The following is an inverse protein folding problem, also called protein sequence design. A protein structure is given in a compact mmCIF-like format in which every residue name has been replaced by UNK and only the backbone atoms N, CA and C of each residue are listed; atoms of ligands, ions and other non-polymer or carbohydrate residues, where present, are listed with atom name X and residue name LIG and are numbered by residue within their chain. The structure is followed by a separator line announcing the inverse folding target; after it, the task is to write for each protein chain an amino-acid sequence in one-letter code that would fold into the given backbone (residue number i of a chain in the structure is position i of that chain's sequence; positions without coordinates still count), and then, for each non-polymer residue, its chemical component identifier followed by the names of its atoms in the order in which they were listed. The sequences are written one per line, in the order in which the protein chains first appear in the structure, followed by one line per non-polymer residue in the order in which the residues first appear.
data_IF_008496428599
#
_entry.id   IF_008496428599
#
_cell.length_a   1.000
_cell.length_b   1.000
_cell.length_c   1.000
_cell.angle_alpha   90.00
_cell.angle_beta   90.00
_cell.angle_gamma   90.00
#
_symmetry.space_group_name_H-M   'P 1'
#
loop_
_entity.id
_entity.type
_entity.pdbx_description
1 polymer ?
#
# COMPACT_ATOMS: atom_id res chain seq x y z
N UNK A 1 19.90 6.62 8.31
CA UNK A 1 19.72 5.56 8.90
C UNK A 1 20.08 4.47 8.73
N UNK A 2 21.05 4.06 10.02
CA UNK A 2 21.81 2.71 9.86
C UNK A 2 20.92 1.92 9.85
N UNK A 3 20.61 0.60 9.06
CA UNK A 3 19.34 -0.34 8.87
C UNK A 3 19.84 -1.12 10.38
N UNK A 4 18.60 -1.54 11.34
CA UNK A 4 18.94 -2.40 12.04
C UNK A 4 18.67 -3.93 11.70
N UNK A 5 19.43 -4.94 11.53
CA UNK A 5 20.11 -5.71 11.24
C UNK A 5 18.93 -7.00 11.21
N UNK A 6 17.60 -6.59 12.35
CA UNK A 6 16.25 -7.84 11.99
C UNK A 6 15.26 -7.00 11.87
N UNK A 7 14.74 -5.77 11.70
CA UNK A 7 13.56 -5.32 11.23
C UNK A 7 12.78 -5.73 9.94
N UNK A 8 11.76 -6.83 10.07
CA UNK A 8 11.26 -7.22 8.77
C UNK A 8 10.88 -6.30 8.10
N UNK A 9 11.05 -6.04 6.85
CA UNK A 9 10.25 -5.63 5.59
C UNK A 9 8.78 -5.59 5.03
N UNK A 10 8.13 -4.80 4.08
CA UNK A 10 6.93 -5.03 3.36
C UNK A 10 7.73 -6.27 2.76
N UNK A 11 8.69 -5.90 1.80
CA UNK A 11 9.00 -6.72 0.80
C UNK A 11 9.30 -8.42 1.59
N UNK A 12 9.38 -8.49 2.88
CA UNK A 12 9.40 -10.05 3.96
C UNK A 12 7.87 -9.94 3.71
N UNK A 13 7.06 -9.48 3.86
CA UNK A 13 5.69 -9.67 4.13
C UNK A 13 4.71 -10.19 2.82
N UNK A 14 5.10 -8.94 1.79
CA UNK A 14 4.42 -9.75 0.49
C UNK A 14 4.80 -9.92 -0.46
N UNK A 15 6.07 -10.56 -0.56
CA UNK A 15 7.10 -10.61 -2.24
C UNK A 15 6.61 -11.97 -2.78
N UNK A 16 5.59 -12.75 -1.82
CA UNK A 16 5.19 -13.82 -2.56
C UNK A 16 3.93 -13.88 -3.13
N UNK A 17 3.20 -12.55 -3.05
CA UNK A 17 1.91 -12.15 -3.38
C UNK A 17 2.08 -11.36 -4.68
N UNK A 18 1.28 -11.46 -5.58
CA UNK A 18 0.56 -10.78 -6.95
C UNK A 18 -0.54 -10.51 -6.97
N UNK A 19 -1.24 -9.52 -7.56
CA UNK A 19 -2.58 -9.23 -8.17
C UNK A 19 -3.27 -10.67 -8.40
N UNK A 20 -2.58 -11.75 -8.34
CA UNK A 20 -3.62 -12.76 -8.97
C UNK A 20 -3.55 -14.18 -7.58
N UNK A 21 -2.25 -13.41 -6.48
CA UNK A 21 -2.40 -14.43 -5.58
C UNK A 21 -1.19 -14.82 -5.46
N UNK A 22 -0.46 -16.27 -5.23
CA UNK A 22 0.90 -16.55 -5.07
C UNK A 22 1.52 -16.85 -6.18
N UNK A 23 2.86 -15.87 -5.61
CA UNK A 23 3.83 -16.07 -6.82
C UNK A 23 4.22 -17.82 -6.90
N UNK A 24 4.13 -18.41 -8.23
CA UNK A 24 4.98 -19.42 -8.48
C UNK A 24 6.79 -19.09 -8.13
N UNK A 25 7.11 -19.96 -7.74
CA UNK A 25 8.17 -20.23 -6.55
C UNK A 25 9.26 -19.90 -7.76
N UNK A 26 10.05 -19.26 -7.83
CA UNK A 26 11.28 -18.71 -8.85
C UNK A 26 12.55 -19.56 -8.41
N UNK A 27 12.07 -21.00 -8.38
CA UNK A 27 13.24 -21.95 -8.64
C UNK A 27 13.95 -22.39 -7.40
N UNK A 28 14.85 -21.06 -6.94
CA UNK A 28 15.73 -21.48 -6.02
C UNK A 28 14.58 -21.28 -4.46
N UNK A 29 14.45 -22.93 -4.17
CA UNK A 29 13.35 -23.14 -3.13
C UNK A 29 14.66 -22.45 -1.20
N UNK A 30 15.74 -22.35 -1.76
CA UNK A 30 16.81 -22.09 -0.50
C UNK A 30 16.92 -20.73 -0.04
N UNK A 31 16.78 -20.02 -1.24
CA UNK A 31 16.91 -18.44 -1.34
C UNK A 31 15.45 -17.99 -0.93
N UNK A 32 14.46 -18.61 -1.44
CA UNK A 32 13.52 -18.11 -1.08
C UNK A 32 12.91 -18.66 0.45
N UNK A 33 13.29 -19.61 0.96
CA UNK A 33 13.05 -20.18 2.18
C UNK A 33 13.56 -19.14 3.40
N UNK A 34 14.77 -18.67 3.31
CA UNK A 34 15.87 -17.61 3.45
C UNK A 34 15.62 -16.46 3.67
N UNK A 35 14.98 -15.68 2.73
CA UNK A 35 14.35 -14.61 2.70
C UNK A 35 12.91 -14.16 2.92
N UNK A 36 12.14 -14.94 2.88
CA UNK A 36 11.03 -14.89 3.21
C UNK A 36 10.16 -16.09 3.86
N UNK A 37 11.05 -16.14 4.95
CA UNK A 37 10.34 -16.79 6.21
C UNK A 37 9.04 -16.22 7.18
N UNK A 38 9.03 -15.05 7.14
CA UNK A 38 7.88 -13.73 7.61
C UNK A 38 6.79 -14.65 6.82
N UNK A 39 6.44 -14.65 5.29
CA UNK A 39 5.77 -14.84 3.87
C UNK A 39 5.02 -16.78 4.15
N UNK A 40 6.55 -16.82 4.50
CA UNK A 40 6.03 -18.46 4.87
C UNK A 40 5.31 -18.92 6.19
N UNK A 41 5.67 -18.19 7.29
CA UNK A 41 4.70 -18.32 8.41
C UNK A 41 3.19 -18.07 8.42
N UNK A 42 3.32 -17.07 8.02
CA UNK A 42 1.40 -16.22 7.32
C UNK A 42 0.57 -17.36 6.23
N UNK A 43 2.02 -17.94 5.61
CA UNK A 43 1.03 -19.48 4.56
C UNK A 43 0.67 -20.32 5.50
N UNK A 44 1.46 -21.06 6.79
CA UNK A 44 0.89 -21.72 7.38
C UNK A 44 2.06 -23.02 6.82
N UNK A 45 3.02 -22.75 6.28
CA UNK A 45 3.64 -23.86 6.44
C UNK A 45 3.40 -24.42 4.90
N UNK A 46 1.86 -24.13 4.46
CA UNK A 46 2.04 -25.16 3.22
C UNK A 46 2.40 -24.72 1.92
N UNK A 47 2.44 -25.28 1.07
CA UNK A 47 3.35 -25.00 -0.49
C UNK A 47 2.39 -25.26 -1.74
N UNK A 48 1.21 -25.88 -1.55
CA UNK A 48 0.47 -25.28 -2.82
C UNK A 48 -1.11 -24.89 -1.52
N UNK A 49 -1.27 -23.24 -1.79
CA UNK A 49 -2.49 -23.09 -1.47
C UNK A 49 -3.22 -21.91 -2.44
N UNK A 50 -4.47 -22.32 -2.49
CA UNK A 50 -5.28 -21.23 -3.12
C UNK A 50 -5.12 -19.87 -3.01
N UNK A 51 -4.90 -18.81 -3.64
CA UNK A 51 -5.20 -17.65 -2.88
C UNK A 51 -5.82 -17.70 -1.64
N UNK A 52 -5.60 -16.33 -1.20
CA UNK A 52 -5.86 -16.13 0.46
C UNK A 52 -6.95 -15.47 -0.19
N UNK A 53 -8.27 -15.66 0.57
CA UNK A 53 -9.24 -15.59 0.82
C UNK A 53 -10.20 -14.08 0.49
N UNK A 54 -9.25 -13.07 1.36
CA UNK A 54 -9.33 -11.56 1.10
C UNK A 54 -8.37 -11.22 0.29
N UNK A 55 -7.65 -11.50 -0.71
CA UNK A 55 -6.97 -11.19 -1.79
C UNK A 55 -7.52 -10.57 -3.09
N UNK A 56 -8.76 -10.04 -3.13
CA UNK A 56 -9.08 -9.28 -4.04
C UNK A 56 -8.42 -8.01 -4.15
N UNK A 57 -8.12 -8.26 -5.44
CA UNK A 57 -7.75 -6.50 -6.26
C UNK A 57 -8.87 -5.76 -6.62
N UNK A 58 -8.93 -5.00 -6.59
CA UNK A 58 -10.15 -3.96 -6.82
C UNK A 58 -9.99 -2.88 -8.12
N UNK A 59 -10.94 -3.01 -8.91
CA UNK A 59 -10.94 -2.49 -10.06
C UNK A 59 -11.06 -0.77 -9.86
N UNK A 60 -10.18 -0.21 -10.44
CA UNK A 60 -9.65 1.48 -10.78
C UNK A 60 -10.02 1.78 -12.47
N UNK A 61 -10.56 3.09 -12.12
CA UNK A 61 -10.66 3.91 -13.31
C UNK A 61 -9.30 4.10 -13.99
N UNK A 62 -9.18 4.32 -15.29
CA UNK A 62 -7.39 4.55 -15.59
C UNK A 62 -7.32 5.98 -15.43
N UNK A 63 -7.83 6.42 -14.99
CA UNK A 63 -7.41 8.27 -13.96
C UNK A 63 -6.78 7.87 -12.57
N UNK A 64 -7.42 6.77 -12.14
CA UNK A 64 -6.91 6.36 -10.44
C UNK A 64 -5.68 5.31 -10.55
N UNK A 65 -6.13 4.71 -12.18
CA UNK A 65 -4.34 4.02 -12.24
C UNK A 65 -3.20 4.75 -12.49
N UNK A 66 -3.44 5.61 -13.34
CA UNK A 66 -2.61 7.12 -14.10
C UNK A 66 -1.87 7.97 -12.77
N UNK A 67 -2.89 7.60 -11.77
CA UNK A 67 -2.56 8.75 -10.29
C UNK A 67 -1.81 7.70 -9.69
N UNK A 68 -1.82 6.53 -9.27
CA UNK A 68 -1.03 5.71 -8.53
C UNK A 68 -0.03 5.08 -9.08
N UNK A 69 0.57 5.31 -10.77
CA UNK A 69 1.62 5.15 -11.11
C UNK A 69 2.44 6.57 -10.82
N UNK A 70 1.72 7.85 -10.74
CA UNK A 70 2.19 9.32 -10.01
C UNK A 70 2.60 9.48 -9.26
N UNK A 71 2.08 8.79 -8.02
CA UNK A 71 2.52 8.50 -6.48
C UNK A 71 3.95 7.95 -6.65
N UNK A 72 3.84 6.30 -7.66
CA UNK A 72 5.16 5.82 -7.67
C UNK A 72 6.09 6.75 -8.24
N UNK A 73 6.23 7.54 -9.08
CA UNK A 73 6.89 8.54 -9.63
C UNK A 73 7.51 9.46 -9.05
N UNK A 74 6.19 10.05 -7.71
CA UNK A 74 7.01 10.46 -6.56
C UNK A 74 7.34 10.29 -5.74
N UNK A 75 7.00 9.32 -5.10
CA UNK A 75 8.21 8.49 -3.99
C UNK A 75 9.45 7.98 -4.26
N UNK A 76 9.82 7.74 -5.49
CA UNK A 76 10.86 7.17 -6.36
C UNK A 76 11.81 8.70 -6.40
N UNK A 77 11.34 10.28 -6.66
CA UNK A 77 12.21 11.26 -6.54
C UNK A 77 11.88 11.96 -5.29
N UNK A 78 11.19 11.72 -4.42
CA UNK A 78 10.91 12.04 -3.03
C UNK A 78 10.02 13.44 -2.91
N UNK A 79 9.27 13.68 -4.32
CA UNK A 79 8.23 14.58 -4.00
C UNK A 79 7.27 14.52 -3.67
N UNK A 80 6.45 15.50 -2.90
CA UNK A 80 5.43 15.56 -1.89
C UNK A 80 4.55 15.30 -2.76
N UNK A 81 2.97 14.32 -2.47
CA UNK A 81 1.78 14.05 -3.07
C UNK A 81 1.00 15.32 -2.64
N UNK A 82 1.39 16.14 -1.60
CA UNK A 82 0.53 17.44 -1.30
C UNK A 82 0.33 18.21 -2.74
N UNK A 83 1.30 17.83 -3.73
CA UNK A 83 1.22 19.04 -5.33
C UNK A 83 -0.16 18.56 -5.82
N UNK A 84 -0.44 17.42 -5.88
CA UNK A 84 -2.27 17.38 -6.17
C UNK A 84 -2.95 17.49 -5.72
N UNK A 85 -2.89 18.13 -4.56
CA UNK A 85 -3.97 18.99 -3.71
C UNK A 85 -3.92 20.11 -4.53
N UNK A 86 -2.87 21.03 -4.78
CA UNK A 86 -3.50 22.32 -4.89
C UNK A 86 -4.33 23.03 -6.18
N UNK A 87 -3.87 22.38 -7.54
CA UNK A 87 -5.23 22.53 -8.16
C UNK A 87 -6.88 22.42 -7.74
N UNK A 88 -7.02 21.62 -6.39
CA UNK A 88 -8.34 21.09 -5.90
C UNK A 88 -8.76 22.91 -4.96
N UNK A 89 -7.52 23.54 -4.77
CA UNK A 89 -7.47 24.79 -3.68
C UNK A 89 -7.68 26.13 -4.40
N UNK A 90 -6.92 26.21 -6.03
CA UNK A 90 -6.92 27.18 -6.42
C UNK A 90 -7.76 27.23 -7.18
N UNK A 91 -8.82 28.29 -7.13
CA UNK A 91 -10.01 28.83 -8.51
C UNK A 91 -9.09 29.14 -10.04
N UNK A 92 -8.19 30.13 -9.67
CA UNK A 92 -7.36 30.43 -10.87
C UNK A 92 -6.54 29.45 -11.07
N UNK A 93 -6.63 29.40 -12.73
CA UNK A 93 -5.92 27.81 -13.20
C UNK A 93 -4.72 28.24 -13.37
N UNK A 94 -4.12 29.80 -14.09
CA UNK A 94 -3.10 30.46 -13.87
C UNK A 94 -1.90 30.29 -12.56
N UNK A 95 -2.85 30.59 -11.72
CA UNK A 95 -2.23 30.57 -10.19
C UNK A 95 -2.23 29.43 -9.72
N UNK A 96 -2.84 28.41 -10.70
CA UNK A 96 -2.78 26.90 -9.36
C UNK A 96 -1.68 26.34 -10.41
N UNK A 97 -1.57 26.90 -11.88
CA UNK A 97 -0.05 26.02 -12.56
C UNK A 97 1.11 26.47 -12.07
N UNK A 98 0.76 27.64 -11.76
CA UNK A 98 2.17 28.56 -11.22
C UNK A 98 2.33 28.11 -9.79
N UNK A 99 1.54 27.84 -8.92
CA UNK A 99 2.07 26.79 -7.53
C UNK A 99 2.40 25.56 -7.59
N UNK A 100 2.03 24.64 -8.00
CA UNK A 100 2.69 23.42 -8.65
C UNK A 100 3.66 23.93 -9.43
N UNK A 101 4.16 24.32 -10.12
CA UNK A 101 5.65 24.55 -10.90
C UNK A 101 6.43 24.65 -9.65
N UNK A 102 6.31 25.92 -8.77
CA UNK A 102 7.13 26.22 -7.62
C UNK A 102 7.12 24.97 -6.73
N UNK A 103 6.27 24.38 -6.26
CA UNK A 103 6.22 23.16 -5.66
C UNK A 103 6.91 22.02 -6.04
N UNK A 104 6.87 21.72 -7.55
CA UNK A 104 7.77 20.73 -8.23
C UNK A 104 9.14 21.06 -8.95
N UNK A 105 9.50 22.44 -8.11
CA UNK A 105 10.79 22.94 -8.62
C UNK A 105 11.44 23.02 -10.14
N UNK A 106 12.88 22.08 -10.01
CA UNK A 106 13.21 21.82 -11.00
C UNK A 106 12.48 20.32 -11.76
N UNK A 107 11.52 19.21 -11.39
CA UNK A 107 11.09 17.91 -11.69
C UNK A 107 9.53 19.53 -12.81
N UNK A 108 9.39 20.25 -12.81
CA UNK A 108 8.30 21.13 -13.05
C UNK A 108 8.62 20.77 -14.70
N UNK A 109 9.89 20.86 -15.54
CA UNK A 109 10.18 20.97 -16.43
C UNK A 109 10.72 19.44 -16.95
N UNK A 110 10.69 18.56 -16.49
CA UNK A 110 11.35 16.88 -16.36
C UNK A 110 10.60 16.42 -17.42
N UNK A 111 11.17 16.27 -18.08
CA UNK A 111 10.51 14.92 -19.03
C UNK A 111 9.34 13.90 -18.57
N UNK A 112 8.31 14.03 -19.04
CA UNK A 112 7.20 12.84 -18.55
C UNK A 112 7.43 11.61 -18.16
N UNK A 113 7.52 10.99 -16.87
CA UNK A 113 8.21 9.80 -16.60
C UNK A 113 7.08 8.45 -17.18
N UNK A 114 7.56 8.12 -18.77
CA UNK A 114 7.29 6.78 -19.36
C UNK A 114 6.16 7.50 -19.87
N UNK A 115 5.64 6.19 -20.72
CA UNK A 115 4.37 6.48 -21.92
C UNK A 115 2.87 6.44 -21.13
N UNK A 116 2.75 6.24 -19.87
CA UNK A 116 1.77 5.92 -18.69
C UNK A 116 1.45 7.33 -18.75
N UNK A 117 2.17 8.40 -19.26
CA UNK A 117 1.59 9.89 -18.66
C UNK A 117 1.40 10.46 -19.93
N UNK A 118 1.41 10.32 -21.17
CA UNK A 118 1.87 10.64 -22.30
C UNK A 118 0.47 10.48 -22.80
N UNK A 119 -0.56 11.98 -22.64
CA UNK A 119 -1.76 11.76 -22.87
C UNK A 119 -1.90 13.10 -23.84
N UNK A 120 -2.96 13.35 -24.96
CA UNK A 120 -2.91 14.28 -26.00
C UNK A 120 -3.27 15.27 -25.13
N UNK A 121 -1.99 16.43 -25.60
CA UNK A 121 -2.59 17.64 -24.20
C UNK A 121 -1.32 17.62 -23.66
N UNK A 122 -0.56 17.06 -22.78
CA UNK A 122 0.28 16.83 -21.28
C UNK A 122 1.27 17.09 -22.24
N UNK A 123 2.15 18.10 -21.73
CA UNK A 123 3.50 18.30 -22.37
C UNK A 123 4.73 18.54 -21.38
N UNK A 124 4.13 18.57 -20.11
CA UNK A 124 5.12 18.50 -18.90
C UNK A 124 4.68 17.46 -17.53
N UNK A 125 5.23 17.69 -16.36
CA UNK A 125 5.09 17.31 -15.43
C UNK A 125 3.60 18.39 -14.73
N UNK A 126 3.24 19.52 -14.94
CA UNK A 126 2.71 20.65 -14.56
C UNK A 126 1.02 20.02 -15.43
N UNK A 127 1.26 19.75 -16.29
CA UNK A 127 -0.16 19.80 -17.00
C UNK A 127 -0.77 18.33 -16.21
N UNK A 128 0.13 17.00 -16.28
CA UNK A 128 0.11 15.52 -15.55
C UNK A 128 -0.81 16.09 -13.86
N UNK A 129 -0.05 16.85 -13.55
CA UNK A 129 -0.44 16.86 -12.11
C UNK A 129 -1.91 17.51 -12.10
N UNK A 130 -1.68 18.90 -13.22
CA UNK A 130 -3.47 19.90 -13.32
C UNK A 130 -4.11 18.75 -13.48
N UNK A 131 -4.10 17.62 -14.71
CA UNK A 131 -5.28 16.73 -15.01
C UNK A 131 -5.53 15.65 -13.84
N UNK A 132 -4.71 15.32 -13.42
CA UNK A 132 -4.62 14.07 -11.84
C UNK A 132 -5.43 14.54 -10.30
N UNK A 133 -5.46 16.15 -10.10
CA UNK A 133 -5.50 16.97 -9.06
C UNK A 133 -6.44 15.74 -8.26
N UNK A 134 -6.25 15.96 -7.30
CA UNK A 134 -7.25 15.20 -5.97
C UNK A 134 -7.24 15.46 -4.37
N UNK A 135 -8.56 15.30 -4.38
CA UNK A 135 -8.52 16.36 -2.47
C UNK A 135 -7.77 14.83 -1.71
N UNK A 136 -7.40 13.41 -2.46
CA UNK A 136 -6.69 12.09 -2.24
C UNK A 136 -5.67 12.54 -1.77
N UNK A 137 -4.93 13.30 -1.94
CA UNK A 137 -3.54 13.42 -2.37
C UNK A 137 -2.18 13.16 -0.25
N UNK A 138 -3.56 12.54 0.46
CA UNK A 138 -2.76 11.98 1.26
C UNK A 138 -2.03 10.43 1.04
N UNK A 139 -2.51 9.88 0.41
CA UNK A 139 -2.71 8.67 -0.06
C UNK A 139 -0.90 8.85 -0.20
N UNK A 140 0.08 7.42 -0.09
CA UNK A 140 1.14 6.93 0.11
C UNK A 140 1.57 6.03 -0.11
N UNK A 141 2.41 5.58 -1.25
CA UNK A 141 3.28 4.42 -1.91
C UNK A 141 4.31 3.72 -0.45
N UNK A 142 3.58 2.44 -0.19
CA UNK A 142 4.08 1.94 1.14
C UNK A 142 5.13 1.41 0.40
N UNK A 143 6.78 1.61 0.59
CA UNK A 143 7.82 1.24 0.64
C UNK A 143 8.55 0.05 0.91
N UNK A 144 8.89 -0.84 0.02
CA UNK A 144 9.10 -2.41 -0.49
C UNK A 144 10.33 -2.72 1.26
N UNK A 145 11.53 -1.95 1.03
CA UNK A 145 12.76 -1.85 1.96
C UNK A 145 12.71 -1.25 3.07
N UNK A 146 11.47 -0.79 3.73
CA UNK A 146 11.38 -0.18 5.48
C UNK A 146 9.96 -1.22 5.74
N UNK A 147 10.13 -0.96 7.12
CA UNK A 147 9.49 -1.50 8.16
C UNK A 147 7.30 -0.77 7.66
N UNK A 148 6.79 -2.02 7.51
CA UNK A 148 5.47 -1.99 7.28
C UNK A 148 4.58 -0.15 8.46
N UNK A 149 4.36 0.76 7.92
CA UNK A 149 3.17 1.86 8.50
C UNK A 149 1.97 1.35 9.05
N UNK A 150 2.28 1.93 10.25
CA UNK A 150 0.31 1.51 10.97
C UNK A 150 -0.37 1.33 10.18
N UNK A 151 -0.95 -0.13 10.38
CA UNK A 151 -2.39 -0.07 8.94
C UNK A 151 -3.39 0.55 9.62
N UNK A 152 -4.12 1.41 9.14
CA UNK A 152 -4.95 2.15 8.97
C UNK A 152 -6.47 1.25 8.80
N UNK A 153 -7.42 1.65 8.81
CA UNK A 153 -8.96 1.38 8.91
C UNK A 153 -9.62 1.77 7.36
N UNK A 154 -9.10 2.55 6.60
CA UNK A 154 -9.30 2.67 5.16
C UNK A 154 -8.91 2.37 4.52
N UNK A 155 -9.00 1.84 3.27
CA UNK A 155 -8.21 1.13 2.13
C UNK A 155 -7.58 1.81 1.01
N UNK A 156 -8.19 3.27 1.07
CA UNK A 156 -7.47 4.47 0.06
C UNK A 156 -6.52 5.12 0.88
N UNK A 157 -5.73 4.94 1.97
CA UNK A 157 -4.48 5.55 2.46
C UNK A 157 -3.09 5.04 1.70
N UNK A 158 -3.36 3.78 1.00
CA UNK A 158 -2.10 3.26 1.05
C UNK A 158 -2.43 2.63 -0.34
N UNK A 159 -1.12 2.77 -1.09
CA UNK A 159 -0.66 2.60 -2.58
C UNK A 159 0.01 1.11 -2.72
N UNK A 160 -0.10 0.22 -3.57
CA UNK A 160 0.50 -0.98 -3.32
C UNK A 160 2.08 -0.69 -3.61
N UNK A 161 3.37 -1.05 -3.28
CA UNK A 161 4.69 -0.66 -3.22
C UNK A 161 5.26 -0.98 -4.85
N UNK A 162 4.31 -1.69 -5.78
CA UNK A 162 5.37 -2.41 -7.02
C UNK A 162 4.17 -1.95 -8.24
N UNK A 163 2.59 -2.30 -7.33
CA UNK A 163 1.17 -1.70 -8.77
C UNK A 163 0.46 -1.12 -8.24
N UNK A 164 -0.18 -0.36 -9.32
CA UNK A 164 -1.01 1.02 -9.60
C UNK A 164 -2.05 0.64 -8.65
N UNK A 165 -2.20 0.28 -7.81
CA UNK A 165 -3.27 -0.23 -7.37
C UNK A 165 -3.15 0.06 -5.38
N UNK A 166 -4.47 0.03 -4.82
CA UNK A 166 -4.77 -0.13 -3.37
C UNK A 166 -4.03 -1.23 -2.84
N UNK A 167 -3.69 -1.44 -1.77
CA UNK A 167 -3.58 -2.64 -1.00
C UNK A 167 -4.48 -3.43 -0.72
N UNK A 168 -4.79 -4.74 -1.09
CA UNK A 168 -6.00 -5.73 -0.42
C UNK A 168 -6.13 -5.90 0.96
N UNK A 169 -6.85 -6.22 1.39
CA UNK A 169 -7.47 -7.06 2.46
C UNK A 169 -6.32 -7.82 3.48
N UNK A 170 -6.05 -8.95 2.61
CA UNK A 170 -4.70 -10.10 2.86
C UNK A 170 -3.43 -9.38 3.17
N UNK A 171 -3.06 -8.38 2.29
CA UNK A 171 -2.03 -8.22 2.34
C UNK A 171 -1.44 -6.87 3.25
N UNK A 172 -2.82 -6.31 4.25
CA UNK A 172 -2.64 -5.18 4.97
C UNK A 172 -2.63 -6.06 6.36
N UNK A 173 -3.34 -7.61 6.06
CA UNK A 173 -3.53 -8.50 7.33
C UNK A 173 -2.50 -9.16 7.42
N UNK A 174 -1.35 -9.53 6.56
CA UNK A 174 0.14 -9.71 6.31
C UNK A 174 0.94 -8.74 7.63
N UNK A 175 0.96 -7.45 7.15
CA UNK A 175 1.36 -6.54 7.61
C UNK A 175 0.92 -6.54 9.05
N UNK A 176 -0.05 -6.55 9.42
CA UNK A 176 -0.48 -7.04 10.99
C UNK A 176 -0.92 -8.46 11.73
N UNK A 177 0.51 -9.32 10.72
CA UNK A 177 0.56 -10.62 11.19
C UNK A 177 -0.19 -11.50 11.69
N UNK A 178 -1.44 -11.30 10.86
CA UNK A 178 -2.68 -12.76 10.20
C UNK A 178 -2.36 -13.67 9.26
N UNK A 179 -2.67 -14.71 10.21
CA UNK A 179 -1.73 -15.77 8.78
C UNK A 179 -3.23 -15.82 7.73
N UNK A 180 -2.29 -16.30 6.64
CA UNK A 180 -3.58 -15.94 5.26
C UNK A 180 -4.55 -17.37 5.30
N UNK A 181 -4.70 -18.32 6.08
CA UNK A 181 -5.98 -19.19 6.55
C UNK A 181 -7.12 -18.47 7.27
N UNK A 182 -6.50 -17.08 7.86
CA UNK A 182 -7.95 -16.20 8.95
C UNK A 182 -8.21 -15.58 7.17
N UNK A 183 -10.09 -15.58 8.09
CA UNK A 183 -11.00 -15.29 7.10
C UNK A 183 -11.77 -14.28 7.48
N UNK A 184 -11.34 -12.83 6.72
CA UNK A 184 -12.26 -11.68 7.38
C UNK A 184 -13.48 -11.45 6.64
N UNK A 185 -14.69 -11.70 7.80
CA UNK A 185 -15.92 -11.88 6.61
C UNK A 185 -16.74 -10.13 6.91
N UNK A 186 -17.77 -10.54 6.45
CA UNK A 186 -18.46 -8.78 5.83
C UNK A 186 -18.32 -8.13 4.21
N UNK A 187 -18.71 -7.09 4.26
CA UNK A 187 -18.12 -6.38 2.65
C UNK A 187 -16.35 -5.62 2.90
N UNK A 188 -15.82 -5.83 2.03
CA UNK A 188 -14.45 -5.14 1.98
C UNK A 188 -14.41 -3.64 2.25
N UNK A 189 -15.40 -2.91 1.96
CA UNK A 189 -15.66 -1.48 2.58
C UNK A 189 -17.20 -1.64 2.15
N UNK A 190 -17.31 -0.59 3.18
CA UNK A 190 -18.58 0.52 3.17
C UNK A 190 -19.08 2.15 3.18
N UNK A 191 -20.20 1.96 3.46
CA UNK A 191 -20.14 3.83 2.65
C UNK A 191 -20.67 4.30 4.25
N UNK A 192 -20.40 5.46 4.52
CA UNK A 192 -20.04 6.07 5.55
C UNK A 192 -21.55 5.87 6.94
N UNK A 193 -22.78 5.86 6.17
CA UNK A 193 -24.00 5.66 7.30
C UNK A 193 -23.48 4.18 7.73
N UNK A 194 -23.32 3.14 6.94
CA UNK A 194 -23.46 1.63 6.92
C UNK A 194 -22.47 1.39 8.10
N UNK A 195 -21.22 1.45 8.07
CA UNK A 195 -19.92 1.60 9.08
C UNK A 195 -20.42 1.42 10.49
N UNK A 196 -21.22 2.16 11.09
CA UNK A 196 -22.38 2.36 12.63
C UNK A 196 -22.74 0.62 12.67
N UNK A 197 -23.24 0.02 11.56
CA UNK A 197 -23.67 -1.32 11.78
C UNK A 197 -22.96 -2.57 11.39
N UNK A 198 -22.24 -2.34 10.49
CA UNK A 198 -21.32 -3.44 9.58
C UNK A 198 -20.04 -2.71 9.92
N UNK A 199 -18.78 -3.85 10.40
CA UNK A 199 -17.29 -2.93 10.32
C UNK A 199 -16.76 -4.09 8.92
N UNK A 200 -16.64 -3.28 8.00
CA UNK A 200 -15.82 -3.93 7.10
C UNK A 200 -14.61 -4.38 6.65
N UNK A 201 -13.88 -5.46 6.24
CA UNK A 201 -12.74 -6.50 6.07
C UNK A 201 -11.72 -5.06 6.58
N UNK A 202 -11.16 -4.33 5.98
CA UNK A 202 -10.56 -3.14 6.24
C UNK A 202 -10.48 -2.41 7.82
N UNK A 203 -11.51 -2.39 7.83
CA UNK A 203 -11.67 -1.93 9.84
C UNK A 203 -11.33 -2.76 10.40
N UNK A 204 -11.77 -3.71 10.03
CA UNK A 204 -11.42 -5.20 11.36
C UNK A 204 -9.63 -5.52 11.18
N UNK A 205 -9.23 -5.16 9.86
CA UNK A 205 -7.33 -5.68 10.24
C UNK A 205 -7.08 -4.31 10.94
N UNK A 206 -7.61 -3.17 10.59
CA UNK A 206 -7.07 -1.80 11.00
C UNK A 206 -6.68 -1.43 12.38
N UNK A 207 -7.97 -1.86 13.25
CA UNK A 207 -8.39 -2.27 14.42
C UNK A 207 -7.68 -3.05 15.32
N UNK A 208 -7.26 -4.13 14.91
CA UNK A 208 -7.10 -5.91 15.15
C UNK A 208 -5.63 -5.29 16.30
N UNK A 209 -5.56 -5.97 17.14
CA UNK A 209 -4.03 -5.86 18.15
C UNK A 209 -3.07 -7.05 16.65
N UNK A 210 -2.17 -6.88 16.64
CA UNK A 210 -1.60 -8.22 15.74
C UNK A 210 -1.09 -9.42 16.32
N UNK A 211 -1.48 -10.50 15.99
CA UNK A 211 -1.50 -11.64 16.42
C UNK A 211 -0.14 -12.20 17.28
N UNK A 212 1.25 -11.97 16.44
CA UNK A 212 2.58 -12.33 16.83
C UNK A 212 2.71 -11.20 17.76
N UNK A 213 1.87 -9.77 18.18
CA UNK A 213 2.30 -9.04 19.16
C UNK A 213 1.35 -9.70 20.40
N UNK A 214 -0.01 -10.03 20.14
CA UNK A 214 -0.83 -10.50 21.35
C UNK A 214 0.00 -11.68 21.87
N UNK A 215 0.33 -12.51 20.87
CA UNK A 215 0.97 -13.73 21.52
C UNK A 215 2.36 -13.73 22.37
N UNK A 216 3.26 -12.89 21.88
CA UNK A 216 4.71 -12.16 22.49
C UNK A 216 4.29 -11.80 23.65
N UNK A 217 3.17 -11.05 23.98
CA UNK A 217 2.91 -10.49 25.35
C UNK A 217 2.03 -11.54 26.33
N UNK A 218 1.45 -12.39 25.63
CA UNK A 218 0.84 -13.90 26.38
C UNK A 218 1.97 -14.76 26.96
N UNK A 219 2.56 -14.88 25.93
CA UNK A 219 3.90 -16.00 26.70
C UNK A 219 4.69 -15.31 27.34
N UNK A 220 4.71 -13.53 27.15
CA UNK A 220 5.10 -13.21 28.93
C UNK A 220 4.73 -12.94 30.47
N UNK A 221 3.39 -12.52 30.24
CA UNK A 221 2.21 -12.53 30.88
C UNK A 221 2.38 -14.48 31.74
N UNK A 222 2.71 -15.48 30.85
CA UNK A 222 2.48 -16.69 31.26
C UNK A 222 4.06 -16.49 32.13
N UNK A 223 4.84 -16.49 31.78
CA UNK A 223 6.42 -16.15 32.68
C UNK A 223 6.59 -15.43 33.90
N UNK A 224 5.61 -14.20 33.62
CA UNK A 224 5.56 -13.73 35.17
C UNK A 224 4.32 -14.20 35.94
N UNK A 225 3.52 -14.88 36.10
CA UNK A 225 2.22 -15.43 36.50
C UNK A 225 2.52 -16.82 37.02
N UNK A 226 3.62 -17.29 36.39
CA UNK A 226 3.97 -18.52 36.79
C UNK A 226 4.75 -18.35 38.62
N UNK A 227 4.10 -19.34 40.15
CA UNK A 227 4.56 -19.53 40.74
C UNK A 227 5.90 -20.15 41.03
#
# INVERSE_FOLDING_TARGET
MKRQPNLLTVADALSDLDADGYRDDPGDVKYFERKHRYARKMRGGRRNVKAPKNHNTRNHSARVVERFDLYHFFADENISNSVLGLPTRIDDEFKARQAVAEKLGDHAKAALPGRSFEKEGDRDLVDVVMRLATLKHTQRVVKDDEPAPTVVTLPDDYVHPSEARIMTVTELARLQSFPDWFEFRSKETTGSHRRKVEVPQYTQVGNAVPPLMAQAIGELLVEVLRP
#
